data_IF_317959325593
#
_entry.id   IF_317959325593
#
_cell.length_a   1.000
_cell.length_b   1.000
_cell.length_c   1.000
_cell.angle_alpha   90.00
_cell.angle_beta   90.00
_cell.angle_gamma   90.00
#
_symmetry.space_group_name_H-M   'P 1'
#
loop_
_entity.id
_entity.type
_entity.pdbx_description
1 polymer ?
#
# COMPACT_ATOMS: atom_id res chain seq x y z
N UNK A 1 7.75 -10.24 33.16
CA UNK A 1 6.77 -10.96 32.03
C UNK A 1 7.63 -11.27 30.91
N UNK A 2 7.90 -12.49 30.18
CA UNK A 2 8.82 -13.03 28.82
C UNK A 2 7.56 -12.40 27.96
N UNK A 3 8.64 -11.58 27.11
CA UNK A 3 7.99 -10.85 25.78
C UNK A 3 8.31 -11.67 24.42
N UNK A 4 8.58 -13.01 25.02
CA UNK A 4 8.07 -14.41 23.79
C UNK A 4 6.66 -14.64 23.36
N UNK A 5 6.58 -14.30 22.06
CA UNK A 5 5.33 -14.63 21.17
C UNK A 5 5.26 -16.04 20.82
N UNK A 6 6.19 -16.19 20.20
CA UNK A 6 6.78 -17.72 20.05
C UNK A 6 8.16 -18.42 19.90
N UNK A 7 8.08 -19.70 20.46
CA UNK A 7 9.54 -20.26 19.96
C UNK A 7 10.14 -20.48 21.88
N UNK A 8 11.61 -19.99 21.42
CA UNK A 8 12.46 -19.63 22.53
C UNK A 8 12.82 -17.92 22.01
N UNK A 9 13.05 -17.42 23.43
CA UNK A 9 13.22 -16.11 23.85
C UNK A 9 14.28 -16.07 24.71
N UNK A 10 14.50 -14.98 25.20
CA UNK A 10 15.66 -14.44 26.65
C UNK A 10 15.10 -13.68 27.07
N UNK A 11 14.91 -13.36 28.75
CA UNK A 11 14.22 -12.42 29.52
C UNK A 11 15.45 -12.06 30.47
N UNK A 12 16.00 -10.69 29.86
CA UNK A 12 16.56 -10.17 31.35
C UNK A 12 16.19 -9.84 32.77
N UNK A 13 16.48 -9.87 33.94
CA UNK A 13 15.74 -9.96 35.09
C UNK A 13 16.47 -8.67 35.82
N UNK A 14 15.57 -7.43 35.49
CA UNK A 14 16.33 -5.90 36.24
C UNK A 14 16.24 -5.67 37.67
N UNK A 15 17.14 -5.46 38.13
CA UNK A 15 16.83 -4.56 39.53
C UNK A 15 17.00 -2.90 39.02
N UNK A 16 16.11 -2.24 39.32
CA UNK A 16 16.18 -0.76 39.67
C UNK A 16 16.44 -0.33 41.23
N UNK A 17 16.50 -0.75 41.91
CA UNK A 17 17.23 -0.70 43.48
C UNK A 17 18.09 -1.54 44.12
N UNK A 18 19.58 -1.14 44.55
CA UNK A 18 20.34 -1.76 44.97
C UNK A 18 21.24 -2.09 44.04
N UNK A 19 21.45 -1.45 42.51
CA UNK A 19 22.34 -2.33 42.14
C UNK A 19 24.14 -1.78 42.60
N UNK A 20 24.97 -2.76 42.41
CA UNK A 20 26.05 -2.56 42.65
C UNK A 20 26.66 -0.88 42.09
N UNK A 21 27.61 -0.15 42.56
CA UNK A 21 28.32 0.75 41.82
C UNK A 21 26.96 2.42 41.55
N UNK A 22 26.04 2.12 42.50
CA UNK A 22 25.13 3.24 42.32
C UNK A 22 24.07 3.14 41.28
N UNK A 23 24.14 2.17 40.01
CA UNK A 23 23.07 2.74 39.06
C UNK A 23 22.09 2.51 39.10
N UNK A 24 21.25 3.30 38.18
CA UNK A 24 19.85 3.25 38.70
C UNK A 24 19.12 2.09 38.24
N UNK A 25 19.28 1.00 37.14
CA UNK A 25 19.14 -0.14 36.65
C UNK A 25 20.17 -1.32 36.59
N UNK A 26 20.10 -2.24 36.65
CA UNK A 26 20.99 -3.24 36.76
C UNK A 26 20.69 -4.93 36.10
N UNK A 27 20.97 -5.83 35.45
CA UNK A 27 21.18 -6.77 34.71
C UNK A 27 21.71 -8.07 36.14
N UNK A 28 20.39 -8.79 36.99
CA UNK A 28 20.93 -9.46 37.36
C UNK A 28 20.72 -10.65 37.60
N UNK A 29 20.19 -11.27 36.27
CA UNK A 29 19.87 -12.71 35.88
C UNK A 29 19.47 -12.23 34.63
N UNK A 30 19.72 -13.39 33.79
CA UNK A 30 18.98 -13.70 32.16
C UNK A 30 18.40 -15.07 32.28
N UNK A 31 17.16 -15.19 32.40
CA UNK A 31 16.34 -16.47 31.81
C UNK A 31 15.81 -16.88 31.09
N UNK A 32 15.80 -17.34 30.28
CA UNK A 32 15.19 -18.44 28.86
C UNK A 32 13.31 -18.50 29.17
N UNK A 33 12.77 -17.89 28.32
CA UNK A 33 11.25 -17.77 27.75
C UNK A 33 11.29 -18.96 26.81
N UNK A 34 9.85 -19.36 26.98
CA UNK A 34 9.43 -20.44 26.20
C UNK A 34 8.28 -19.99 25.91
N UNK A 35 7.44 -19.78 24.62
CA UNK A 35 6.15 -19.49 23.64
C UNK A 35 5.68 -20.85 23.35
N UNK A 36 4.44 -20.36 22.50
CA UNK A 36 4.18 -21.72 21.46
C UNK A 36 5.21 -22.25 20.43
N UNK A 37 4.90 -23.33 19.83
CA UNK A 37 5.73 -24.16 18.61
C UNK A 37 5.75 -23.46 17.33
N UNK A 38 4.54 -23.07 17.01
CA UNK A 38 3.91 -22.12 15.76
C UNK A 38 4.12 -21.03 16.54
N UNK A 39 5.17 -20.25 15.06
CA UNK A 39 5.65 -18.80 14.73
C UNK A 39 4.45 -18.10 13.75
N UNK A 40 4.26 -18.93 13.47
CA UNK A 40 3.03 -18.81 11.96
C UNK A 40 3.98 -18.24 11.00
N UNK A 41 3.52 -16.98 9.97
CA UNK A 41 4.10 -16.74 9.01
C UNK A 41 5.24 -15.57 9.53
N UNK A 42 6.34 -16.04 8.82
CA UNK A 42 7.64 -14.95 9.01
C UNK A 42 7.82 -13.98 7.75
N UNK A 43 8.92 -13.06 8.04
CA UNK A 43 9.23 -12.13 6.82
C UNK A 43 10.53 -12.69 7.03
N UNK A 44 11.09 -12.61 5.12
CA UNK A 44 12.15 -13.19 5.06
C UNK A 44 13.24 -11.88 5.27
N UNK A 45 14.48 -12.41 5.82
CA UNK A 45 15.75 -11.50 5.82
C UNK A 45 15.22 -10.40 4.99
N UNK A 46 15.63 -10.63 3.83
CA UNK A 46 15.90 -9.98 2.35
C UNK A 46 15.23 -10.49 1.69
N UNK A 47 14.77 -9.64 0.46
CA UNK A 47 14.20 -10.40 -0.49
C UNK A 47 14.27 -9.37 -2.10
N UNK A 48 14.87 -10.14 -2.62
CA UNK A 48 15.80 -9.59 -3.91
C UNK A 48 14.47 -9.92 -5.48
N UNK A 49 15.07 -10.12 -6.67
CA UNK A 49 14.17 -10.64 -7.41
C UNK A 49 14.63 -11.94 -7.64
N UNK A 50 15.84 -12.15 -7.24
CA UNK A 50 16.27 -13.38 -7.82
C UNK A 50 16.27 -14.57 -6.69
N UNK A 51 16.49 -13.63 -5.66
CA UNK A 51 16.88 -14.60 -4.27
C UNK A 51 15.49 -14.26 -3.03
N UNK A 52 15.98 -14.93 -1.82
CA UNK A 52 14.99 -15.27 -0.53
C UNK A 52 16.11 -15.50 0.24
N UNK A 53 16.45 -14.84 1.13
CA UNK A 53 16.52 -15.11 2.75
C UNK A 53 16.36 -15.32 3.58
N UNK A 54 15.82 -16.30 4.20
CA UNK A 54 14.72 -16.79 5.24
C UNK A 54 15.81 -17.33 6.46
N UNK A 55 15.21 -16.74 7.50
CA UNK A 55 15.67 -17.06 8.85
C UNK A 55 14.33 -18.20 9.49
N UNK A 56 15.49 -18.97 10.31
CA UNK A 56 14.80 -19.44 11.52
C UNK A 56 14.39 -18.75 12.60
N UNK A 57 13.19 -18.96 13.55
CA UNK A 57 13.57 -18.79 15.24
C UNK A 57 14.42 -19.09 15.74
N UNK A 58 15.57 -18.54 16.01
CA UNK A 58 16.25 -18.78 17.49
C UNK A 58 17.19 -17.81 17.95
N UNK A 59 17.63 -18.25 19.39
CA UNK A 59 18.56 -17.28 20.39
C UNK A 59 19.70 -17.40 19.98
N UNK A 60 20.64 -16.40 20.61
CA UNK A 60 22.11 -16.64 20.68
C UNK A 60 22.14 -17.49 22.29
N UNK A 61 23.21 -18.73 21.80
CA UNK A 61 24.02 -18.92 20.34
C UNK A 61 23.27 -20.06 19.96
N UNK A 62 23.66 -19.63 18.34
CA UNK A 62 22.97 -19.92 17.24
C UNK A 62 23.08 -21.79 17.10
N UNK A 63 24.93 -22.35 17.66
CA UNK A 63 24.97 -23.32 17.41
C UNK A 63 24.95 -24.36 18.41
N UNK A 64 23.61 -23.83 19.31
CA UNK A 64 22.73 -24.89 20.16
C UNK A 64 21.62 -25.85 18.95
N UNK A 65 20.89 -25.04 18.45
CA UNK A 65 19.73 -25.49 17.75
C UNK A 65 20.16 -26.51 16.78
N UNK A 66 19.80 -27.51 16.06
CA UNK A 66 19.36 -28.16 15.17
C UNK A 66 18.46 -27.51 14.09
N UNK A 67 18.22 -27.33 12.77
CA UNK A 67 17.21 -26.50 11.94
C UNK A 67 17.18 -27.31 11.21
N UNK A 68 15.86 -27.79 10.60
CA UNK A 68 15.23 -28.99 9.24
C UNK A 68 14.16 -27.74 8.58
N UNK A 69 14.58 -27.55 7.58
CA UNK A 69 13.61 -26.85 6.51
C UNK A 69 13.24 -27.56 5.77
N UNK A 70 11.98 -27.28 5.25
CA UNK A 70 11.12 -28.13 4.97
C UNK A 70 10.05 -27.15 3.38
N UNK A 71 10.12 -27.30 2.35
CA UNK A 71 9.11 -27.48 1.25
C UNK A 71 7.94 -28.23 1.77
N UNK A 72 6.84 -27.11 1.71
CA UNK A 72 5.65 -27.55 1.81
C UNK A 72 4.66 -27.40 0.57
N UNK A 73 4.06 -28.86 -0.17
CA UNK A 73 4.03 -28.84 -1.64
C UNK A 73 2.34 -29.14 -1.19
N UNK A 74 1.34 -28.71 -1.83
CA UNK A 74 -0.08 -29.00 -1.59
C UNK A 74 -0.24 -30.50 -1.72
N UNK A 75 -1.34 -31.08 -1.16
CA UNK A 75 -0.92 -32.26 -1.50
C UNK A 75 -0.71 -33.21 -1.06
N UNK A 76 0.60 -33.17 -0.66
CA UNK A 76 2.06 -33.85 -0.63
C UNK A 76 2.96 -33.86 0.14
N UNK A 77 3.54 -35.24 0.83
CA UNK A 77 4.27 -34.65 2.18
C UNK A 77 5.45 -33.77 2.28
N UNK A 78 5.80 -33.13 2.86
CA UNK A 78 7.00 -32.03 3.06
C UNK A 78 8.13 -32.52 2.47
N UNK A 79 8.98 -32.01 2.10
CA UNK A 79 10.04 -32.75 0.88
C UNK A 79 11.15 -31.75 2.15
N UNK A 80 11.95 -32.53 3.25
CA UNK A 80 12.98 -32.34 3.52
C UNK A 80 14.12 -31.97 3.21
N UNK A 81 14.41 -30.34 3.19
CA UNK A 81 16.08 -30.31 2.28
C UNK A 81 17.15 -30.34 3.16
N UNK A 82 17.99 -30.61 2.48
CA UNK A 82 19.29 -30.74 2.63
C UNK A 82 20.23 -29.71 3.76
N UNK A 83 19.43 -28.49 3.35
CA UNK A 83 20.38 -27.21 4.41
C UNK A 83 19.73 -27.07 5.73
N UNK A 84 20.89 -27.54 6.61
CA UNK A 84 20.65 -27.39 8.19
C UNK A 84 21.27 -26.45 9.05
N UNK A 85 21.22 -25.29 8.31
CA UNK A 85 21.29 -24.05 8.93
C UNK A 85 20.53 -23.31 9.29
N UNK A 86 20.90 -22.20 10.10
CA UNK A 86 19.46 -21.15 10.33
C UNK A 86 19.06 -20.50 9.14
N UNK A 87 19.61 -20.46 8.40
CA UNK A 87 19.33 -19.23 7.33
C UNK A 87 19.38 -19.72 5.92
N UNK A 88 18.30 -20.34 5.33
CA UNK A 88 18.35 -20.60 3.57
C UNK A 88 17.81 -19.81 2.87
N UNK A 89 18.77 -19.47 2.12
CA UNK A 89 18.58 -18.95 0.54
C UNK A 89 18.19 -19.35 -0.44
N UNK A 90 16.96 -19.41 -1.28
CA UNK A 90 16.48 -20.29 -2.11
C UNK A 90 16.67 -18.86 -3.51
N UNK A 91 16.32 -19.28 -4.84
CA UNK A 91 16.38 -18.91 -5.46
C UNK A 91 14.76 -18.45 -5.97
N UNK A 92 14.12 -17.70 -6.68
CA UNK A 92 12.61 -17.64 -6.96
C UNK A 92 12.61 -18.47 -8.39
N UNK A 93 11.19 -19.09 -8.03
CA UNK A 93 10.64 -20.45 -9.24
C UNK A 93 9.65 -19.46 -9.94
N UNK A 94 9.14 -20.52 -11.00
CA UNK A 94 7.78 -19.44 -11.42
C UNK A 94 6.63 -19.64 -10.80
N UNK A 95 6.99 -21.11 -9.74
CA UNK A 95 5.49 -20.81 -8.83
C UNK A 95 5.77 -20.12 -7.12
N UNK A 96 4.72 -19.76 -6.86
CA UNK A 96 4.99 -19.60 -5.36
C UNK A 96 5.39 -20.71 -4.52
N UNK A 97 6.29 -20.79 -3.28
CA UNK A 97 6.78 -21.90 -3.09
C UNK A 97 6.51 -22.02 -1.30
N UNK A 98 6.35 -22.42 -0.58
CA UNK A 98 6.20 -22.62 0.92
C UNK A 98 7.36 -23.12 1.64
N UNK A 99 7.74 -22.34 2.27
CA UNK A 99 9.05 -22.86 3.37
C UNK A 99 8.85 -22.90 4.79
N UNK A 100 8.69 -24.43 5.17
CA UNK A 100 8.93 -24.13 6.91
C UNK A 100 10.31 -24.36 6.93
N UNK A 101 10.54 -24.05 8.77
CA UNK A 101 11.58 -24.31 9.33
C UNK A 101 11.23 -24.27 10.66
N UNK A 102 11.53 -25.61 11.18
CA UNK A 102 11.55 -26.39 12.34
C UNK A 102 13.00 -26.05 13.08
N UNK A 103 13.17 -25.20 13.91
CA UNK A 103 14.00 -25.01 14.91
C UNK A 103 13.95 -26.03 16.77
N UNK A 104 15.30 -27.33 16.03
CA UNK A 104 14.76 -28.12 17.79
C UNK A 104 16.23 -27.86 18.34
N UNK A 105 15.91 -27.86 19.69
CA UNK A 105 16.68 -27.69 20.85
C UNK A 105 16.72 -29.28 21.63
N UNK A 106 17.95 -30.11 21.55
CA UNK A 106 17.93 -31.29 22.42
C UNK A 106 17.04 -32.39 21.50
N UNK A 107 16.48 -32.27 19.98
CA UNK A 107 15.85 -33.23 19.03
C UNK A 107 14.37 -32.67 19.63
N UNK A 108 14.09 -32.09 20.43
CA UNK A 108 12.45 -31.68 20.62
C UNK A 108 12.34 -29.95 19.74
N UNK A 109 10.99 -30.12 18.62
CA UNK A 109 10.55 -28.91 17.90
C UNK A 109 10.39 -27.83 19.19
N UNK A 110 11.24 -26.62 18.91
CA UNK A 110 11.02 -25.56 19.94
C UNK A 110 10.48 -24.34 19.00
N UNK A 111 10.26 -24.62 17.96
CA UNK A 111 9.66 -22.89 16.94
C UNK A 111 9.77 -24.10 15.60
N UNK A 112 8.64 -23.89 14.90
CA UNK A 112 7.99 -23.70 13.91
C UNK A 112 7.71 -22.27 12.97
N UNK A 113 8.78 -22.40 11.62
CA UNK A 113 7.88 -20.70 10.91
C UNK A 113 8.10 -21.06 10.00
N UNK A 114 6.79 -20.23 9.10
CA UNK A 114 6.30 -20.56 7.58
C UNK A 114 6.89 -18.98 7.12
N UNK A 115 7.08 -19.34 5.48
CA UNK A 115 7.36 -18.28 4.65
C UNK A 115 6.80 -19.14 2.87
N UNK A 116 6.21 -17.70 2.49
CA UNK A 116 6.18 -17.69 1.28
C UNK A 116 6.73 -17.02 0.17
N UNK A 117 7.42 -17.90 -0.35
CA UNK A 117 8.39 -16.97 -1.45
C UNK A 117 7.55 -16.87 -2.47
N UNK A 118 7.46 -15.92 -3.22
CA UNK A 118 6.24 -15.27 -4.05
C UNK A 118 7.23 -15.29 -5.23
N UNK A 119 6.68 -15.32 -6.53
CA UNK A 119 7.37 -15.13 -7.90
C UNK A 119 7.86 -13.67 -8.12
N UNK A 120 8.63 -13.85 -8.99
CA UNK A 120 9.07 -12.41 -9.69
C UNK A 120 8.22 -11.47 -9.62
N UNK A 121 7.60 -11.97 -11.01
CA UNK A 121 5.78 -11.00 -11.34
C UNK A 121 5.11 -10.45 -9.95
N UNK A 122 4.19 -10.85 -9.12
CA UNK A 122 3.99 -11.13 -8.21
C UNK A 122 4.80 -9.61 -7.30
N UNK A 123 5.69 -10.00 -6.47
CA UNK A 123 6.97 -8.98 -5.99
C UNK A 123 6.65 -7.59 -7.24
N UNK A 124 6.75 -7.48 -8.18
CA UNK A 124 7.28 -6.18 -9.65
C UNK A 124 5.51 -5.58 -9.37
N UNK A 125 4.34 -6.41 -9.10
CA UNK A 125 3.43 -5.75 -9.13
C UNK A 125 3.23 -5.19 -7.39
N UNK A 126 3.59 -6.02 -6.28
CA UNK A 126 3.81 -5.87 -4.65
C UNK A 126 4.58 -4.37 -4.55
N UNK A 127 5.67 -4.25 -5.55
CA UNK A 127 6.32 -3.14 -5.76
C UNK A 127 6.04 -2.10 -6.32
N UNK A 128 5.50 -2.39 -7.38
CA UNK A 128 4.63 -1.32 -8.53
C UNK A 128 3.63 -0.84 -7.71
N UNK A 129 3.04 -1.97 -6.65
CA UNK A 129 1.43 -0.86 -6.21
C UNK A 129 1.96 0.05 -5.13
N UNK A 130 2.76 0.33 -4.34
CA UNK A 130 3.59 0.72 -3.00
C UNK A 130 4.20 2.19 -3.90
N UNK A 131 4.08 2.85 -4.83
CA UNK A 131 5.44 3.73 -4.88
C UNK A 131 4.44 4.94 -5.46
N UNK A 132 3.26 5.13 -5.38
CA UNK A 132 2.16 6.60 -6.08
C UNK A 132 1.85 7.29 -4.65
N UNK A 133 1.42 6.69 -3.68
CA UNK A 133 0.62 7.58 -2.67
C UNK A 133 1.98 8.50 -2.35
N UNK A 134 3.23 8.53 -2.28
CA UNK A 134 4.13 9.56 -1.68
C UNK A 134 4.35 10.53 -2.79
N UNK A 135 5.03 9.68 -3.90
CA UNK A 135 4.99 10.87 -5.27
C UNK A 135 3.85 11.59 -5.72
N UNK A 136 2.63 11.21 -5.72
CA UNK A 136 0.93 11.95 -5.88
C UNK A 136 1.02 13.15 -5.15
N UNK A 137 1.41 12.75 -3.60
CA UNK A 137 1.07 13.66 -2.44
C UNK A 137 2.05 14.38 -2.70
N UNK A 138 3.52 14.36 -2.86
CA UNK A 138 3.88 15.03 -3.52
C UNK A 138 4.28 16.35 -4.33
N UNK A 139 3.89 15.32 -5.68
CA UNK A 139 3.21 16.21 -6.45
C UNK A 139 2.25 17.24 -6.47
N UNK A 140 0.99 16.54 -5.83
CA UNK A 140 0.05 17.64 -5.22
C UNK A 140 0.31 18.79 -4.55
N UNK A 141 0.90 18.52 -3.58
CA UNK A 141 1.87 19.54 -2.46
C UNK A 141 3.02 20.31 -3.27
N UNK A 142 3.70 19.83 -4.46
CA UNK A 142 4.68 20.92 -5.01
C UNK A 142 3.81 21.72 -6.06
N UNK A 143 2.94 20.99 -6.66
CA UNK A 143 2.29 21.85 -7.71
C UNK A 143 1.20 23.26 -6.94
N UNK A 144 0.26 22.62 -5.63
CA UNK A 144 -0.23 23.41 -4.56
C UNK A 144 0.53 24.98 -4.10
N UNK A 145 1.61 24.68 -3.97
CA UNK A 145 2.34 25.72 -3.33
C UNK A 145 3.03 26.52 -4.64
N UNK A 146 3.09 26.35 -5.68
CA UNK A 146 3.84 26.64 -6.64
C UNK A 146 2.58 27.96 -7.25
N UNK A 147 1.49 26.86 -7.40
CA UNK A 147 0.41 28.44 -7.33
C UNK A 147 -0.18 29.13 -6.66
N UNK A 148 -0.08 28.69 -4.99
CA UNK A 148 -0.32 29.57 -4.17
C UNK A 148 0.48 30.82 -3.93
N UNK A 149 1.77 30.54 -4.27
CA UNK A 149 2.94 31.67 -4.46
C UNK A 149 2.59 32.61 -6.14
N UNK A 150 2.13 32.06 -6.50
CA UNK A 150 1.44 33.04 -8.08
C UNK A 150 0.62 33.59 -8.29
N UNK A 151 -0.80 33.39 -7.03
CA UNK A 151 -1.42 34.32 -6.82
C UNK A 151 -1.44 35.07 -5.85
N UNK A 152 -0.30 34.49 -5.22
CA UNK A 152 0.05 35.96 -4.00
C UNK A 152 0.78 37.09 -4.98
N UNK A 153 1.63 36.79 -5.92
CA UNK A 153 2.49 37.57 -6.58
C UNK A 153 1.30 38.19 -7.81
N UNK A 154 0.07 37.36 -8.03
CA UNK A 154 -0.47 38.65 -8.82
C UNK A 154 -1.52 39.03 -8.09
N UNK A 155 -1.98 39.40 -6.51
CA UNK A 155 -2.66 40.07 -5.54
C UNK A 155 -1.64 41.01 -5.42
N UNK A 156 -0.53 41.38 -4.89
CA UNK A 156 0.04 41.99 -4.96
C UNK A 156 0.46 42.69 -5.81
N UNK A 157 0.69 42.37 -7.26
CA UNK A 157 0.45 43.29 -8.47
C UNK A 157 -0.34 44.06 -9.05
N UNK A 158 -1.24 43.63 -8.09
CA UNK A 158 -2.89 44.33 -8.84
C UNK A 158 -2.84 45.26 -7.42
N UNK A 159 -2.21 45.06 -6.16
CA UNK A 159 -2.48 46.30 -5.33
C UNK A 159 -1.10 47.14 -5.72
N UNK A 160 -0.07 47.35 -6.30
CA UNK A 160 1.02 47.82 -6.36
C UNK A 160 0.39 48.87 -8.04
N UNK A 161 -0.18 48.25 -8.64
CA UNK A 161 -0.26 48.56 -9.64
C UNK A 161 -2.14 49.05 -9.88
N UNK A 162 -2.45 48.86 -9.15
CA UNK A 162 -4.05 49.82 -8.60
C UNK A 162 -4.49 50.83 -9.13
N UNK A 163 -3.76 51.66 -9.79
CA UNK A 163 -4.09 52.64 -10.89
C UNK A 163 -4.01 52.28 -12.35
N UNK A 164 -3.41 51.85 -12.49
CA UNK A 164 -3.12 50.76 -13.69
C UNK A 164 -4.11 49.96 -14.23
N UNK A 165 -4.48 49.30 -13.05
CA UNK A 165 -5.84 47.96 -13.16
C UNK A 165 -7.24 48.62 -13.59
N UNK A 166 -7.11 50.17 -12.56
CA UNK A 166 -8.16 50.37 -12.35
C UNK A 166 -8.44 51.27 -13.91
N UNK A 167 -7.35 51.96 -13.95
CA UNK A 167 -7.82 52.44 -16.08
C UNK A 167 -7.86 51.02 -16.86
N UNK A 168 -7.13 50.20 -16.50
CA UNK A 168 -7.26 49.10 -17.81
C UNK A 168 -8.53 48.31 -17.79
N UNK A 169 -9.35 48.25 -16.58
CA UNK A 169 -10.73 47.98 -16.28
C UNK A 169 -11.52 49.04 -16.83
N UNK A 170 -11.41 50.10 -16.05
CA UNK A 170 -12.18 51.16 -16.79
C UNK A 170 -12.32 51.27 -18.52
N UNK A 171 -11.15 50.75 -18.94
CA UNK A 171 -11.78 51.03 -21.02
C UNK A 171 -12.24 49.76 -21.15
N UNK A 172 -11.87 48.55 -20.65
CA UNK A 172 -12.29 47.40 -20.84
C UNK A 172 -14.34 47.25 -20.76
N UNK A 173 -14.73 48.49 -20.19
CA UNK A 173 -15.97 48.77 -19.37
C UNK A 173 -16.53 49.53 -20.94
N UNK A 174 -16.04 50.12 -22.02
CA UNK A 174 -16.20 51.37 -22.77
C UNK A 174 -16.57 50.69 -24.00
N UNK A 175 -16.05 49.45 -24.20
CA UNK A 175 -15.51 49.02 -25.85
C UNK A 175 -16.87 47.58 -26.22
N UNK A 176 -17.85 47.72 -25.60
CA UNK A 176 -18.72 46.16 -25.88
C UNK A 176 -19.98 46.83 -25.83
N UNK A 177 -20.33 47.60 -26.90
CA UNK A 177 -21.17 48.40 -27.73
C UNK A 177 -21.92 46.66 -28.71
N UNK A 178 -22.99 46.12 -27.81
CA UNK A 178 -23.96 45.13 -28.16
C UNK A 178 -25.19 46.09 -29.01
N UNK A 179 -25.08 45.82 -30.44
CA UNK A 179 -26.40 45.81 -31.47
C UNK A 179 -27.42 44.49 -30.89
N UNK A 180 -28.86 44.86 -30.17
CA UNK A 180 -29.48 43.72 -29.35
C UNK A 180 -30.27 43.37 -30.57
N UNK A 181 -31.37 42.06 -30.58
CA UNK A 181 -31.67 41.00 -31.40
C UNK A 181 -32.89 41.67 -31.93
N UNK A 182 -33.58 40.61 -32.49
CA UNK A 182 -34.90 40.64 -32.98
C UNK A 182 -35.48 41.75 -34.13
N UNK A 183 -35.97 41.26 -35.14
CA UNK A 183 -37.58 41.17 -35.88
C UNK A 183 -37.33 41.34 -37.52
N UNK A 184 -38.16 40.15 -37.92
CA UNK A 184 -38.90 40.26 -38.28
C UNK A 184 -38.85 40.99 -40.06
N UNK A 185 -38.68 39.70 -41.37
CA UNK A 185 -39.66 40.08 -42.78
C UNK A 185 -38.90 39.32 -43.31
N UNK A 186 -39.73 37.88 -43.41
CA UNK A 186 -40.58 37.27 -44.73
C UNK A 186 -39.74 37.75 -46.09
N UNK A 187 -38.91 36.91 -46.81
CA UNK A 187 -38.99 36.13 -48.45
C UNK A 187 -39.36 34.75 -48.17
N UNK A 188 -40.19 34.03 -49.61
CA UNK A 188 -40.30 33.10 -49.51
C UNK A 188 -39.87 32.89 -50.72
N UNK A 189 -40.12 31.11 -50.95
CA UNK A 189 -40.27 30.55 -52.01
C UNK A 189 -38.43 29.66 -52.55
N UNK A 190 -38.51 28.34 -52.59
CA UNK A 190 -39.38 27.45 -53.25
C UNK A 190 -39.06 25.81 -52.88
N UNK A 191 -40.24 25.22 -52.27
CA UNK A 191 -40.90 24.05 -53.08
C UNK A 191 -39.85 22.91 -53.37
N UNK A 192 -40.52 21.70 -52.71
CA UNK A 192 -40.86 20.94 -53.01
C UNK A 192 -40.74 19.35 -51.98
N UNK A 193 -41.76 19.37 -51.52
CA UNK A 193 -42.58 17.86 -51.50
C UNK A 193 -41.16 16.94 -51.23
N UNK A 194 -41.87 15.74 -50.17
CA UNK A 194 -43.72 15.63 -49.34
C UNK A 194 -42.95 14.99 -48.06
N UNK A 195 -43.31 14.44 -47.09
CA UNK A 195 -44.76 14.14 -46.69
C UNK A 195 -45.02 14.23 -44.91
N UNK A 196 -46.15 14.67 -44.97
CA UNK A 196 -46.83 14.28 -43.20
C UNK A 196 -48.46 14.00 -43.41
N UNK A 197 -49.01 13.59 -42.27
CA UNK A 197 -49.10 13.41 -40.84
C UNK A 197 -49.35 12.51 -39.74
N UNK A 198 -48.52 11.88 -38.94
CA UNK A 198 -49.59 12.16 -37.91
C UNK A 198 -50.71 11.00 -37.54
N UNK A 199 -50.89 10.32 -36.63
CA UNK A 199 -51.20 10.66 -35.03
C UNK A 199 -51.86 9.24 -34.02
N UNK A 200 -51.21 9.49 -32.85
CA UNK A 200 -51.61 8.40 -31.77
C UNK A 200 -53.21 8.82 -31.45
N UNK A 201 -53.52 7.61 -30.57
CA UNK A 201 -54.20 7.67 -29.38
C UNK A 201 -53.94 5.83 -28.53
N UNK A 202 -53.97 6.26 -27.42
CA UNK A 202 -53.65 6.85 -26.22
C UNK A 202 -54.41 5.38 -25.18
N UNK A 203 -54.62 5.99 -23.90
CA UNK A 203 -54.66 5.27 -22.39
C UNK A 203 -54.19 3.85 -21.62
N UNK A 204 -53.16 4.41 -20.68
CA UNK A 204 -53.53 4.66 -19.14
C UNK A 204 -53.11 2.87 -18.81
N UNK A 205 -51.95 2.64 -17.46
CA UNK A 205 -52.69 1.95 -16.34
C UNK A 205 -51.85 1.19 -16.12
N UNK A 206 -51.08 0.96 -15.10
CA UNK A 206 -50.62 0.11 -14.09
C UNK A 206 -49.22 -1.11 -13.96
N UNK A 207 -49.14 -0.82 -12.68
CA UNK A 207 -48.43 -1.56 -12.03
C UNK A 207 -46.90 -2.66 -12.42
N UNK A 208 -45.61 -1.84 -11.13
CA UNK A 208 -45.19 -2.92 -10.48
C UNK A 208 -44.59 -4.32 -11.19
N UNK A 209 -43.10 -4.40 -11.19
CA UNK A 209 -42.17 -5.45 -10.73
C UNK A 209 -41.13 -5.73 -11.82
N UNK A 210 -40.05 -5.60 -11.20
CA UNK A 210 -38.83 -6.15 -10.01
C UNK A 210 -39.00 -7.61 -10.61
N UNK A 211 -37.66 -8.13 -11.12
CA UNK A 211 -37.29 -9.40 -11.19
C UNK A 211 -36.05 -9.06 -11.90
N UNK A 212 -34.60 -9.14 -11.61
CA UNK A 212 -33.12 -10.26 -11.38
C UNK A 212 -33.64 -10.72 -12.88
N UNK A 213 -32.64 -11.06 -13.31
CA UNK A 213 -31.49 -12.16 -13.56
C UNK A 213 -29.77 -11.33 -13.36
#
# INVERSE_FOLDING_TARGET
>A
MCTVTCGVGIREVILTNGCPGGESKCIVRVEECRGPVDCGWGRPISESLDSVRMACTHISPVNRFKYIWKLLRPEQQPVILVNDSAILEVRREVRPLVFECATLDNNEIVASIKFTVYTTSELQMKRSSRPDTDAVLVFVLTIGVIICIFVIFVLIFIIINWGAVKSFWGEKSSSTEIPSELSLVRYKDSTSLDQSPTEIPGTEDDALSEWNE
#
